data_IF_697779779076
#
_entry.id   IF_697779779076
#
_cell.length_a   1.000
_cell.length_b   1.000
_cell.length_c   1.000
_cell.angle_alpha   90.00
_cell.angle_beta   90.00
_cell.angle_gamma   90.00
#
_symmetry.space_group_name_H-M   'P 1'
#
loop_
_entity.id
_entity.type
_entity.pdbx_description
1 polymer ?
#
# COMPACT_ATOMS: atom_id res chain seq x y z
N UNK A 1 26.01 -18.72 -2.56
CA UNK A 1 25.38 -17.10 -1.83
C UNK A 1 24.10 -17.43 -1.92
N UNK A 2 23.59 -17.61 -0.62
CA UNK A 2 22.25 -17.30 -0.55
C UNK A 2 21.59 -16.05 -0.85
N UNK A 3 20.63 -15.88 -2.12
CA UNK A 3 20.07 -14.36 -2.03
C UNK A 3 18.89 -14.52 -1.75
N UNK A 4 18.45 -14.16 -0.62
CA UNK A 4 16.88 -13.77 -0.45
C UNK A 4 16.71 -13.01 -1.21
N UNK A 5 15.31 -13.82 -1.94
CA UNK A 5 14.53 -12.96 -2.87
C UNK A 5 14.08 -11.75 -2.15
N UNK A 6 14.83 -10.77 -3.09
CA UNK A 6 13.96 -9.21 -2.30
C UNK A 6 13.13 -9.06 -3.27
N UNK A 7 12.25 -9.53 -3.25
CA UNK A 7 10.88 -9.39 -3.85
C UNK A 7 10.47 -7.86 -4.32
N UNK A 8 10.77 -7.04 -3.13
CA UNK A 8 10.47 -5.45 -2.92
C UNK A 8 11.65 -4.28 -3.63
N UNK A 9 11.62 -3.95 -4.16
CA UNK A 9 12.85 -2.73 -4.26
C UNK A 9 12.59 -1.40 -3.51
N UNK A 10 13.26 -1.16 -2.61
CA UNK A 10 13.10 -0.08 -1.80
C UNK A 10 13.17 1.39 -2.62
N UNK A 11 13.81 1.13 -4.15
CA UNK A 11 13.82 2.69 -4.79
C UNK A 11 12.41 2.64 -5.77
N UNK A 12 11.47 1.47 -5.15
CA UNK A 12 10.14 1.60 -5.73
C UNK A 12 9.28 2.00 -5.01
N UNK A 13 9.15 2.33 -4.12
CA UNK A 13 8.34 2.50 -2.34
C UNK A 13 7.91 3.86 -2.43
N UNK A 14 6.57 4.16 -2.77
CA UNK A 14 6.04 5.32 -2.43
C UNK A 14 5.00 5.55 -0.88
N UNK A 15 5.46 6.64 -0.58
CA UNK A 15 4.38 6.99 0.33
C UNK A 15 3.26 8.59 0.13
N UNK A 16 2.28 8.03 0.98
CA UNK A 16 1.79 9.35 1.07
C UNK A 16 1.22 9.49 2.30
N UNK A 17 0.59 10.36 2.61
CA UNK A 17 -0.18 10.78 4.20
C UNK A 17 -1.50 11.68 3.29
N UNK A 18 -2.40 10.62 3.82
CA UNK A 18 -4.11 11.08 3.49
C UNK A 18 -4.82 11.63 5.26
N UNK A 19 -5.26 12.75 4.71
CA UNK A 19 -6.38 13.38 5.62
C UNK A 19 -7.26 12.00 5.83
N UNK A 20 -7.86 11.55 7.33
CA UNK A 20 -8.72 11.00 7.33
C UNK A 20 -10.34 11.78 6.57
N UNK A 21 -10.67 12.05 5.77
CA UNK A 21 -11.83 12.41 4.90
C UNK A 21 -12.56 11.27 4.01
N UNK A 22 -13.75 11.39 3.64
CA UNK A 22 -14.44 10.86 2.88
C UNK A 22 -13.68 10.54 1.22
N UNK A 23 -12.92 11.60 1.44
CA UNK A 23 -12.29 11.25 -0.19
C UNK A 23 -10.73 10.50 -0.05
N UNK A 24 -10.39 9.96 1.36
CA UNK A 24 -9.21 9.34 1.38
C UNK A 24 -8.78 8.33 0.99
N UNK A 25 -9.94 7.28 0.42
CA UNK A 25 -9.95 5.82 0.14
C UNK A 25 -9.72 6.37 -1.66
N UNK A 26 -10.30 6.90 -2.54
CA UNK A 26 -10.48 7.51 -3.73
C UNK A 26 -9.31 7.58 -3.64
N UNK A 27 -8.19 8.92 -3.07
CA UNK A 27 -7.23 9.16 -3.25
C UNK A 27 -6.35 7.97 -3.65
N UNK A 28 -6.17 7.30 -2.59
CA UNK A 28 -5.39 6.00 -1.76
C UNK A 28 -4.84 4.97 -3.19
N UNK A 29 -6.17 4.64 -3.92
CA UNK A 29 -6.40 3.99 -4.91
C UNK A 29 -5.76 4.73 -5.98
N UNK A 30 -6.08 5.85 -6.35
CA UNK A 30 -5.17 6.51 -7.34
C UNK A 30 -3.67 6.46 -7.69
N UNK A 31 -3.39 6.85 -6.09
CA UNK A 31 -2.16 7.39 -5.48
C UNK A 31 -1.50 5.34 -5.86
N UNK A 32 -1.81 4.55 -6.02
CA UNK A 32 -1.49 3.03 -5.63
C UNK A 32 -1.49 2.61 -7.25
N UNK A 33 -2.30 3.25 -8.11
CA UNK A 33 -2.74 2.89 -9.49
C UNK A 33 -1.28 3.18 -10.23
N UNK A 34 -0.90 4.54 -9.54
CA UNK A 34 -0.05 5.46 -10.32
C UNK A 34 1.58 4.60 -9.76
N UNK A 35 1.77 4.57 -8.22
CA UNK A 35 2.41 3.76 -7.90
C UNK A 35 3.71 2.57 -8.81
N UNK A 36 2.12 2.05 -9.08
CA UNK A 36 2.27 0.17 -9.07
C UNK A 36 2.42 0.47 -10.98
N UNK A 37 2.00 1.48 -11.51
CA UNK A 37 2.08 1.27 -13.35
C UNK A 37 3.70 2.28 -13.56
N UNK A 38 4.11 2.99 -12.56
CA UNK A 38 5.64 3.49 -12.69
C UNK A 38 6.37 2.60 -12.45
N UNK A 39 6.09 1.74 -11.70
CA UNK A 39 7.74 1.05 -10.48
C UNK A 39 6.79 -0.39 -10.01
N UNK A 40 5.89 -1.08 -10.50
CA UNK A 40 5.61 -2.17 -10.07
C UNK A 40 5.19 -2.63 -11.52
N UNK A 41 4.45 -4.22 -11.12
CA UNK A 41 4.17 -5.91 -11.90
C UNK A 41 2.60 -4.66 -12.98
N UNK A 42 2.67 -4.52 -14.15
CA UNK A 42 1.65 -4.31 -14.95
C UNK A 42 -0.01 -4.87 -14.41
N UNK A 43 0.40 -6.22 -14.51
CA UNK A 43 -0.89 -6.96 -13.95
C UNK A 43 -1.34 -6.64 -12.85
N UNK A 44 -0.81 -6.59 -11.86
CA UNK A 44 -1.38 -6.07 -10.68
C UNK A 44 -1.94 -4.21 -10.06
N UNK A 45 -1.51 -3.91 -11.18
CA UNK A 45 -2.21 -2.39 -10.90
C UNK A 45 -3.71 -1.93 -10.53
N UNK A 46 -4.68 -2.67 -11.21
CA UNK A 46 -6.16 -2.37 -10.63
C UNK A 46 -6.62 -2.90 -9.18
N UNK A 47 -5.85 -4.25 -9.13
CA UNK A 47 -5.82 -4.78 -7.26
C UNK A 47 -5.40 -4.19 -6.40
N UNK A 48 -4.12 -3.38 -6.90
CA UNK A 48 -3.30 -2.19 -5.91
C UNK A 48 -4.44 -1.21 -5.78
N UNK A 49 -4.50 -0.61 -6.56
CA UNK A 49 -5.78 0.27 -6.51
C UNK A 49 -7.14 0.15 -5.58
N UNK A 50 -7.53 -1.02 -5.82
CA UNK A 50 -8.64 -1.48 -4.96
C UNK A 50 -8.22 -1.73 -3.62
N UNK A 51 -6.81 -2.53 -3.51
CA UNK A 51 -6.54 -2.74 -2.16
C UNK A 51 -6.41 -1.74 -0.98
N UNK A 52 -5.66 -0.65 -1.59
CA UNK A 52 -4.87 0.67 -1.09
C UNK A 52 -6.51 1.13 -0.57
N UNK A 53 -7.55 1.43 -1.78
CA UNK A 53 -8.70 2.15 -1.38
C UNK A 53 -9.58 1.45 0.10
N UNK A 54 -9.61 -0.10 -0.09
CA UNK A 54 -10.46 -0.62 1.03
C UNK A 54 -9.42 -0.49 2.42
N UNK A 55 -7.96 -0.58 2.56
CA UNK A 55 -7.28 -0.44 3.75
C UNK A 55 -7.22 0.46 4.07
N UNK A 56 -7.08 2.11 3.38
CA UNK A 56 -7.45 3.38 3.78
C UNK A 56 -9.02 3.96 4.23
N UNK A 57 -9.72 2.91 3.78
CA UNK A 57 -11.26 3.48 3.82
C UNK A 57 -11.85 2.92 5.32
N UNK A 58 -11.02 0.92 5.48
CA UNK A 58 -10.98 0.48 7.00
C UNK A 58 -10.27 1.56 7.96
N UNK A 59 -9.43 1.86 7.80
CA UNK A 59 -7.85 3.01 8.27
C UNK A 59 -8.85 4.46 8.95
N UNK A 60 -9.30 4.88 8.19
CA UNK A 60 -10.58 6.12 8.67
C UNK A 60 -11.53 6.18 9.24
N UNK A 61 -11.75 4.89 9.67
CA UNK A 61 -13.17 4.72 10.17
C UNK A 61 -12.90 4.49 11.85
N UNK A 62 -11.39 4.58 11.90
CA UNK A 62 -10.78 4.76 13.48
C UNK A 62 -9.80 5.30 13.87
N UNK A 63 -9.49 6.08 13.28
CA UNK A 63 -8.91 7.58 13.22
C UNK A 63 -9.69 8.97 12.40
N UNK A 64 -9.63 10.36 13.41
CA UNK A 64 -9.15 11.25 13.00
C UNK A 64 -7.70 11.87 12.48
N UNK A 65 -7.04 11.06 12.94
CA UNK A 65 -5.36 11.84 12.16
C UNK A 65 -4.91 11.43 11.04
N UNK A 66 -4.32 11.51 10.25
CA UNK A 66 -3.73 11.73 8.69
C UNK A 66 -3.52 10.01 8.99
N UNK A 67 -3.40 9.16 7.83
CA UNK A 67 -2.74 7.81 7.08
C UNK A 67 -1.83 8.08 6.46
N UNK A 68 -0.22 6.96 6.92
CA UNK A 68 0.37 6.79 6.05
C UNK A 68 0.02 5.32 5.13
N UNK A 69 -0.25 6.14 3.80
CA UNK A 69 -0.07 4.80 2.71
C UNK A 69 1.19 4.68 2.17
N UNK A 70 1.83 3.48 2.34
CA UNK A 70 3.02 3.21 1.25
C UNK A 70 2.84 1.48 0.56
N UNK A 71 2.90 2.10 -0.67
CA UNK A 71 3.01 1.51 -1.65
C UNK A 71 4.78 0.87 -2.18
N UNK A 72 5.11 -0.41 -2.05
CA UNK A 72 6.18 -1.17 -2.39
C UNK A 72 6.35 -1.99 -3.55
N UNK A 73 6.97 -1.11 -4.87
CA UNK A 73 6.60 -2.26 -6.03
C UNK A 73 8.35 -3.59 -5.74
N UNK A 74 7.80 -4.66 -6.97
CA UNK A 74 8.67 -5.49 -7.04
C UNK A 74 8.47 -5.71 -8.62
N UNK A 75 9.57 -6.90 -8.81
CA UNK A 75 9.02 -7.33 -9.98
C UNK A 75 7.90 -8.26 -10.45
N UNK A 76 7.63 -8.91 -9.45
CA UNK A 76 6.47 -9.56 -9.41
C UNK A 76 5.28 -9.86 -8.52
N UNK A 77 5.44 -8.68 -7.19
CA UNK A 77 4.87 -8.37 -5.87
C UNK A 77 4.39 -7.01 -5.96
N UNK A 78 3.38 -6.39 -5.11
CA UNK A 78 3.38 -5.00 -4.73
C UNK A 78 2.88 -5.33 -3.48
N UNK A 79 3.42 -4.18 -2.57
CA UNK A 79 3.45 -4.86 -0.52
C UNK A 79 2.49 -3.29 -0.35
N UNK A 80 1.43 -3.11 -0.10
CA UNK A 80 0.74 -2.19 0.49
C UNK A 80 0.18 -1.87 2.09
N UNK A 81 0.46 -1.09 2.62
CA UNK A 81 0.46 -0.85 4.12
C UNK A 81 -0.37 0.51 4.58
N UNK A 82 -0.71 0.31 5.64
CA UNK A 82 -1.67 1.74 5.88
C UNK A 82 -1.18 1.66 7.26
N UNK A 83 -0.29 2.65 7.66
CA UNK A 83 -0.05 3.20 9.27
C UNK A 83 -1.31 4.33 9.66
N UNK A 84 -1.65 3.60 10.85
CA UNK A 84 -2.46 4.63 11.50
C UNK A 84 -2.06 5.06 12.61
N UNK A 85 -1.23 6.02 12.96
CA UNK A 85 -0.70 6.92 13.78
C UNK A 85 -1.87 7.68 15.09
N UNK A 86 -2.06 7.20 15.74
CA UNK A 86 -3.04 7.93 16.94
C UNK A 86 -2.10 8.35 17.85
N UNK A 87 -2.05 9.68 17.78
CA UNK A 87 -1.39 10.68 18.50
C UNK A 87 -1.20 11.08 19.75
N UNK A 88 -2.73 10.23 20.39
CA UNK A 88 -3.39 10.54 21.86
C UNK A 88 -2.56 9.34 22.20
N UNK A 89 -2.22 8.05 21.52
CA UNK A 89 -1.65 7.12 22.56
C UNK A 89 -0.58 5.82 21.81
N UNK A 90 0.71 7.29 21.98
CA UNK A 90 2.29 7.20 21.64
C UNK A 90 2.35 5.49 21.36
N UNK A 91 2.64 5.14 20.36
CA UNK A 91 3.19 3.59 20.77
C UNK A 91 1.98 2.59 19.80
N UNK A 92 0.57 2.98 19.83
CA UNK A 92 -0.51 2.39 19.74
C UNK A 92 -0.52 2.27 17.92
N UNK A 93 0.04 3.06 17.13
CA UNK A 93 0.09 2.91 16.06
C UNK A 93 -0.44 1.59 15.36
N UNK A 94 -1.60 1.67 14.22
CA UNK A 94 -2.20 0.44 13.51
C UNK A 94 -1.35 0.11 12.64
N UNK A 95 -0.52 -1.06 12.13
CA UNK A 95 0.08 -1.33 10.31
C UNK A 95 -0.86 -2.32 10.31
N UNK A 96 -1.04 -2.06 9.03
CA UNK A 96 -1.96 -2.94 8.13
C UNK A 96 -1.63 -3.22 6.84
N UNK A 97 -1.12 -4.27 6.47
CA UNK A 97 -0.51 -4.46 5.44
C UNK A 97 -0.28 -5.77 4.13
N UNK A 98 -0.84 -5.69 3.25
CA UNK A 98 -1.09 -7.04 1.91
C UNK A 98 0.03 -6.88 0.99
N UNK A 99 0.65 -8.11 0.34
CA UNK A 99 0.65 -8.47 -0.58
C UNK A 99 0.01 -8.71 -1.79
N UNK A 100 0.30 -8.31 -2.63
CA UNK A 100 -0.33 -9.00 -3.68
C UNK A 100 0.55 -9.54 -4.96
N UNK A 101 0.33 -10.38 -5.08
CA UNK A 101 1.44 -11.77 -6.37
C UNK A 101 1.01 -12.02 -7.93
N UNK A 102 1.59 -11.41 -8.88
CA UNK A 102 1.45 -12.01 -9.97
C UNK A 102 1.31 -13.70 -10.23
N UNK A 103 -0.60 -14.05 -10.35
CA UNK A 103 -0.41 -15.69 -10.76
C UNK A 103 0.26 -16.22 -11.47
N UNK A 104 0.96 -17.33 -11.13
CA UNK A 104 2.30 -17.64 -11.29
C UNK A 104 1.67 -18.57 -13.58
N UNK A 105 1.83 -18.37 -14.05
CA UNK A 105 1.58 -19.35 -15.10
C UNK A 105 2.11 -20.61 -15.61
N UNK A 106 2.59 -21.09 -14.44
CA UNK A 106 3.41 -22.13 -14.54
C UNK A 106 2.56 -23.29 -14.89
N UNK A 107 2.67 -23.43 -16.57
CA UNK A 107 2.05 -24.64 -17.49
C UNK A 107 2.51 -26.25 -16.78
#
# INVERSE_FOLDING_TARGET
>A
VLVAPAHLDPERRRRAWLDADPQAPGRAGAFAVEAVALGGPVGLVDDAGRMASELVASAIRHTDAPVELTVDGGDDMVRIEVRDDDASLPGSGRVVSFELREASTAV
#
